data_IF_497263118778
#
_entry.id   IF_497263118778
#
_cell.length_a   1.000
_cell.length_b   1.000
_cell.length_c   1.000
_cell.angle_alpha   90.00
_cell.angle_beta   90.00
_cell.angle_gamma   90.00
#
_symmetry.space_group_name_H-M   'P 1'
#
loop_
_entity.id
_entity.type
_entity.pdbx_description
1 polymer ?
#
# COMPACT_ATOMS: atom_id res chain seq x y z
N UNK A 1 -1.77 -32.14 -3.95
CA UNK A 1 -2.90 -31.28 -3.52
C UNK A 1 -3.17 -30.83 -4.86
N UNK A 2 -3.99 -29.61 -5.99
CA UNK A 2 -3.32 -28.75 -6.84
C UNK A 2 -3.30 -27.71 -5.63
N UNK A 3 -2.02 -26.64 -6.35
CA UNK A 3 -1.67 -25.64 -5.57
C UNK A 3 -2.60 -24.28 -6.15
N UNK A 4 -3.77 -24.26 -5.54
CA UNK A 4 -4.74 -22.81 -5.62
C UNK A 4 -3.53 -21.77 -6.55
N UNK A 5 -2.78 -21.13 -6.22
CA UNK A 5 -1.82 -20.02 -6.11
C UNK A 5 -1.26 -20.54 -7.77
N UNK A 6 -0.66 -21.03 -7.91
CA UNK A 6 0.21 -21.61 -9.17
C UNK A 6 -0.84 -21.35 -10.27
N UNK A 7 -2.11 -21.52 -10.32
CA UNK A 7 -3.27 -21.08 -10.97
C UNK A 7 -3.25 -19.80 -11.67
N UNK A 8 -2.95 -18.55 -10.80
CA UNK A 8 -3.91 -17.19 -10.67
C UNK A 8 -1.56 -17.01 -11.17
N UNK A 9 -0.48 -17.55 -11.22
CA UNK A 9 0.69 -17.42 -12.00
C UNK A 9 0.68 -17.75 -13.06
N UNK A 10 0.08 -18.44 -13.27
CA UNK A 10 -0.18 -19.23 -14.97
C UNK A 10 -1.12 -18.36 -15.79
N UNK A 11 -2.38 -17.99 -15.37
CA UNK A 11 -2.55 -16.98 -16.31
C UNK A 11 -1.92 -15.97 -16.48
N UNK A 12 -1.32 -15.21 -15.50
CA UNK A 12 -0.47 -13.78 -15.93
C UNK A 12 0.84 -14.97 -17.00
N UNK A 13 1.29 -15.47 -17.03
CA UNK A 13 2.73 -16.25 -17.39
C UNK A 13 2.37 -16.89 -18.47
N UNK A 14 1.16 -17.14 -18.85
CA UNK A 14 0.66 -18.23 -20.43
C UNK A 14 1.28 -18.26 -21.45
N UNK A 15 2.39 -16.99 -21.52
CA UNK A 15 2.67 -16.39 -22.96
C UNK A 15 2.20 -15.48 -23.88
N UNK A 16 2.35 -14.48 -24.81
CA UNK A 16 1.87 -13.18 -25.14
C UNK A 16 0.95 -13.28 -25.59
N UNK A 17 0.48 -14.56 -26.44
CA UNK A 17 -1.15 -14.47 -26.90
C UNK A 17 -2.76 -14.96 -25.53
N UNK A 18 -2.00 -15.87 -24.56
CA UNK A 18 -3.07 -16.69 -24.10
C UNK A 18 -2.97 -16.12 -22.17
N UNK A 19 -2.05 -14.93 -22.25
CA UNK A 19 -1.81 -14.25 -20.74
C UNK A 19 -2.86 -13.40 -20.66
N UNK A 20 -3.89 -13.30 -19.47
CA UNK A 20 -4.51 -12.06 -19.51
C UNK A 20 -4.28 -11.86 -18.02
N UNK A 21 -4.89 -10.18 -17.48
CA UNK A 21 -5.16 -9.91 -16.09
C UNK A 21 -6.09 -10.48 -15.42
N UNK A 22 -5.60 -10.71 -13.61
CA UNK A 22 -6.42 -11.61 -13.32
C UNK A 22 -7.63 -10.50 -13.45
N UNK A 23 -8.91 -11.21 -12.76
CA UNK A 23 -9.97 -10.87 -12.39
C UNK A 23 -9.83 -10.11 -11.10
N UNK A 24 -10.84 -8.92 -10.37
CA UNK A 24 -10.75 -8.56 -9.13
C UNK A 24 -10.83 -9.33 -7.80
N UNK A 25 -11.53 -10.23 -8.29
CA UNK A 25 -11.59 -11.84 -7.60
C UNK A 25 -10.86 -12.84 -7.53
N UNK A 26 -9.92 -12.35 -8.65
CA UNK A 26 -8.66 -13.88 -8.89
C UNK A 26 -7.32 -13.10 -8.21
N UNK A 27 -7.22 -12.19 -8.34
CA UNK A 27 -6.10 -10.71 -7.59
C UNK A 27 -6.34 -10.64 -6.08
N UNK A 28 -8.10 -10.34 -5.36
CA UNK A 28 -7.90 -10.47 -4.09
C UNK A 28 -7.58 -12.14 -3.60
N UNK A 29 -8.08 -13.18 -4.12
CA UNK A 29 -8.05 -14.10 -3.12
C UNK A 29 -6.23 -14.26 -3.90
N UNK A 30 -5.28 -13.97 -4.87
CA UNK A 30 -4.14 -14.46 -4.60
C UNK A 30 -3.21 -13.53 -3.66
N UNK A 31 -4.03 -12.52 -3.62
CA UNK A 31 -3.13 -11.46 -2.20
C UNK A 31 -3.49 -11.61 -0.77
N UNK A 32 -5.12 -12.29 -1.12
CA UNK A 32 -4.93 -12.73 0.79
C UNK A 32 -3.84 -13.95 1.04
N UNK A 33 -3.54 -14.64 0.03
CA UNK A 33 -2.85 -16.04 0.25
C UNK A 33 -1.67 -15.29 0.25
N UNK A 34 -1.16 -14.19 -0.10
CA UNK A 34 0.41 -13.57 -0.21
C UNK A 34 0.44 -13.23 1.46
N UNK A 35 -0.89 -12.18 1.65
CA UNK A 35 -0.85 -11.57 3.37
C UNK A 35 -0.69 -12.90 4.40
N UNK A 36 -1.22 -14.14 4.23
CA UNK A 36 -1.84 -14.60 5.09
C UNK A 36 -0.21 -15.69 5.07
N UNK A 37 0.58 -15.78 4.73
CA UNK A 37 1.76 -16.32 4.21
C UNK A 37 1.64 -17.93 3.51
N UNK A 38 0.23 -18.12 3.09
CA UNK A 38 -0.08 -19.02 2.69
C UNK A 38 0.66 -19.88 1.21
N UNK A 39 1.57 -18.60 0.35
CA UNK A 39 2.33 -18.50 -0.86
C UNK A 39 3.90 -18.92 -0.72
N UNK A 40 4.45 -19.60 -0.88
CA UNK A 40 5.65 -19.57 -1.10
C UNK A 40 6.78 -18.94 -1.74
N UNK A 41 8.20 -18.13 -1.97
CA UNK A 41 8.97 -16.95 -1.63
C UNK A 41 8.71 -17.12 -3.05
N UNK A 42 8.86 -18.41 -3.83
CA UNK A 42 9.22 -18.45 -5.24
C UNK A 42 7.97 -18.42 -5.84
N UNK A 43 6.42 -18.62 -5.23
CA UNK A 43 5.38 -18.03 -5.69
C UNK A 43 5.19 -16.53 -5.43
N UNK A 44 5.28 -16.02 -4.98
CA UNK A 44 5.28 -14.48 -4.06
C UNK A 44 6.10 -13.89 -5.58
N UNK A 45 7.28 -13.75 -6.13
CA UNK A 45 8.62 -13.64 -6.90
C UNK A 45 7.87 -13.73 -8.29
N UNK A 46 7.53 -14.63 -8.40
CA UNK A 46 6.77 -15.25 -9.66
C UNK A 46 6.14 -13.76 -10.14
N UNK A 47 4.86 -13.63 -9.31
CA UNK A 47 3.37 -13.18 -9.17
C UNK A 47 3.62 -11.69 -9.30
N UNK A 48 4.63 -11.29 -8.80
CA UNK A 48 5.60 -9.51 -8.16
C UNK A 48 6.17 -9.39 -9.97
N UNK A 49 6.80 -10.52 -10.16
CA UNK A 49 7.83 -9.90 -11.37
C UNK A 49 6.71 -9.98 -12.87
N UNK A 50 5.57 -10.76 -12.90
CA UNK A 50 4.38 -10.79 -13.36
C UNK A 50 3.85 -9.88 -13.83
N UNK A 51 3.53 -9.14 -12.38
CA UNK A 51 2.58 -7.67 -12.20
C UNK A 51 3.45 -6.89 -12.64
N UNK A 52 4.81 -6.82 -12.84
CA UNK A 52 5.91 -5.46 -12.65
C UNK A 52 6.13 -5.85 -14.53
N UNK A 53 6.08 -6.90 -14.88
CA UNK A 53 5.95 -7.16 -16.75
C UNK A 53 4.61 -6.22 -17.05
N UNK A 54 3.75 -6.84 -17.00
CA UNK A 54 2.71 -6.49 -17.15
C UNK A 54 2.16 -5.25 -17.35
N UNK A 55 2.19 -4.40 -15.99
CA UNK A 55 1.66 -3.40 -15.00
C UNK A 55 0.20 -3.96 -14.94
N UNK A 56 -0.32 -3.74 -13.73
CA UNK A 56 -1.58 -4.26 -12.80
C UNK A 56 -2.74 -3.21 -13.68
N UNK A 57 -3.97 -4.33 -13.91
CA UNK A 57 -4.97 -3.76 -14.32
C UNK A 57 -5.69 -3.09 -13.12
N UNK A 58 -6.37 -2.03 -13.36
CA UNK A 58 -7.54 -1.39 -12.30
C UNK A 58 -8.13 -2.88 -11.85
N UNK A 59 -8.95 -3.56 -11.96
CA UNK A 59 -9.15 -4.79 -11.59
C UNK A 59 -8.32 -5.39 -10.40
N UNK A 60 -6.90 -5.78 -11.16
CA UNK A 60 -6.30 -6.21 -10.14
C UNK A 60 -6.06 -5.29 -8.78
N UNK A 61 -5.82 -3.96 -9.28
CA UNK A 61 -5.26 -3.11 -8.10
C UNK A 61 -6.50 -3.13 -6.92
N UNK A 62 -7.62 -2.95 -7.57
CA UNK A 62 -9.07 -2.87 -6.88
C UNK A 62 -8.79 -4.21 -5.54
N UNK A 63 -8.98 -5.59 -6.41
CA UNK A 63 -8.67 -6.72 -5.80
C UNK A 63 -7.80 -6.41 -4.56
N UNK A 64 -6.56 -6.02 -5.03
CA UNK A 64 -5.33 -6.38 -4.24
C UNK A 64 -5.48 -5.23 -2.54
N UNK A 65 -6.18 -4.00 -3.32
CA UNK A 65 -6.36 -2.97 -2.43
C UNK A 65 -7.42 -3.81 -1.36
N UNK A 66 -8.61 -4.76 -1.96
CA UNK A 66 -9.81 -5.34 -0.62
C UNK A 66 -8.86 -6.64 -0.22
N UNK A 67 -7.79 -7.24 -0.89
CA UNK A 67 -7.30 -8.12 0.46
C UNK A 67 -6.68 -7.15 1.46
N UNK A 68 -5.77 -6.26 1.51
CA UNK A 68 -4.99 -5.53 1.97
C UNK A 68 -6.03 -5.00 2.87
N UNK A 69 -6.77 -4.08 2.61
CA UNK A 69 -7.95 -3.77 3.51
C UNK A 69 -8.51 -5.07 4.79
N UNK A 70 -8.81 -6.17 3.95
CA UNK A 70 -9.45 -7.09 4.62
C UNK A 70 -8.38 -7.57 6.25
N UNK A 71 -7.03 -7.81 5.42
CA UNK A 71 -6.15 -8.01 6.20
C UNK A 71 -6.14 -6.97 7.24
N UNK A 72 -5.92 -5.86 7.22
CA UNK A 72 -5.62 -4.78 8.33
C UNK A 72 -6.72 -4.89 9.05
N UNK A 73 -8.35 -4.92 8.75
CA UNK A 73 -9.13 -4.82 9.14
C UNK A 73 -9.03 -5.70 10.56
N UNK A 74 -8.88 -7.38 9.91
CA UNK A 74 -8.76 -8.16 10.80
C UNK A 74 -7.95 -8.12 11.68
N UNK A 75 -7.12 -6.97 11.76
CA UNK A 75 -5.92 -6.76 12.87
C UNK A 75 -5.95 -5.49 13.80
N UNK A 76 -6.57 -4.39 13.48
CA UNK A 76 -7.07 -3.50 13.67
C UNK A 76 -8.30 -2.67 13.50
N UNK A 77 -9.89 -2.47 14.00
CA UNK A 77 -10.75 -1.68 13.68
C UNK A 77 -10.14 -0.05 14.10
N UNK A 78 -10.22 0.97 12.57
CA UNK A 78 -10.23 2.21 12.92
C UNK A 78 -11.44 3.04 12.19
N UNK A 79 -12.29 3.72 13.07
CA UNK A 79 -13.90 4.35 12.36
C UNK A 79 -12.78 5.55 12.96
N UNK A 80 -13.15 6.78 11.99
CA UNK A 80 -13.28 8.26 12.22
C UNK A 80 -13.76 8.57 10.83
N UNK A 81 -14.54 9.20 11.58
CA UNK A 81 -15.92 10.32 10.63
C UNK A 81 -14.72 11.76 10.29
N UNK A 82 -15.06 12.05 9.12
CA UNK A 82 -13.92 13.41 8.64
C UNK A 82 -12.93 13.36 8.49
N UNK A 83 -12.32 12.56 8.47
CA UNK A 83 -10.43 11.85 7.88
C UNK A 83 -10.53 12.49 6.63
N UNK A 84 -9.64 13.26 6.40
CA UNK A 84 -8.77 12.69 4.96
C UNK A 84 -7.55 12.00 5.02
N UNK A 85 -7.52 11.20 4.17
CA UNK A 85 -6.20 10.18 3.69
C UNK A 85 -5.08 10.86 3.37
N UNK A 86 -4.18 10.77 3.93
CA UNK A 86 -3.14 11.41 3.43
C UNK A 86 -1.43 10.39 2.54
N UNK A 87 -2.18 9.76 1.62
CA UNK A 87 -0.60 9.21 1.37
C UNK A 87 0.27 9.64 1.26
N UNK A 88 1.71 9.13 2.19
CA UNK A 88 2.73 9.92 1.59
C UNK A 88 3.71 8.44 0.92
N UNK A 89 3.08 8.20 -0.87
CA UNK A 89 4.60 7.14 -1.47
C UNK A 89 5.17 7.90 -2.12
N UNK A 90 6.44 7.32 -2.53
CA UNK A 90 7.41 8.14 -3.14
C UNK A 90 7.48 7.49 -4.41
N UNK A 91 7.30 8.14 -5.53
CA UNK A 91 7.61 7.84 -6.49
C UNK A 91 9.26 7.73 -6.89
N UNK A 92 10.14 6.48 -6.90
CA UNK A 92 11.28 6.08 -6.98
C UNK A 92 12.17 7.74 -7.81
N UNK A 93 11.92 8.76 -8.56
CA UNK A 93 11.96 9.76 -9.15
C UNK A 93 11.86 10.79 -8.05
N UNK A 94 11.40 11.57 -7.59
CA UNK A 94 11.43 12.25 -6.64
C UNK A 94 11.93 12.81 -5.73
N UNK A 95 13.27 12.93 -6.19
CA UNK A 95 14.22 13.57 -4.73
C UNK A 95 13.74 15.03 -4.13
N UNK A 96 12.18 15.90 -4.13
CA UNK A 96 12.28 16.48 -3.63
C UNK A 96 11.89 16.60 -2.23
N UNK A 97 12.32 18.29 -1.41
CA UNK A 97 11.43 17.93 -0.31
C UNK A 97 10.07 17.62 -0.17
N UNK A 98 9.84 17.00 0.96
CA UNK A 98 8.64 16.33 1.23
C UNK A 98 6.95 18.10 1.49
N UNK A 99 6.97 19.16 0.39
CA UNK A 99 6.29 20.34 1.01
C UNK A 99 4.96 20.33 1.08
N UNK A 100 4.43 18.65 1.14
CA UNK A 100 3.50 18.28 1.12
C UNK A 100 2.76 18.08 2.52
N UNK A 101 3.58 17.70 3.72
CA UNK A 101 3.73 17.86 4.71
C UNK A 101 3.12 19.57 5.62
N UNK A 102 3.76 20.16 4.71
CA UNK A 102 3.22 21.97 5.17
C UNK A 102 1.57 21.98 4.80
N UNK A 103 1.35 21.67 3.80
CA UNK A 103 -0.22 21.82 2.98
C UNK A 103 -0.85 20.67 4.38
N UNK A 104 -0.12 19.22 4.48
CA UNK A 104 -1.20 18.48 5.73
C UNK A 104 -1.52 19.51 6.93
N UNK A 105 -0.14 19.88 7.56
CA UNK A 105 -0.05 21.06 8.62
C UNK A 105 -1.06 22.45 8.39
N UNK A 106 -1.21 22.81 7.28
CA UNK A 106 -1.93 23.72 7.38
C UNK A 106 -3.51 23.13 7.09
N UNK A 107 -3.87 22.37 6.98
CA UNK A 107 -5.14 21.53 6.96
C UNK A 107 -5.35 21.19 8.21
N UNK A 108 -4.43 20.60 8.76
CA UNK A 108 -4.44 20.26 10.51
C UNK A 108 -4.64 21.43 11.26
N UNK A 109 -4.07 22.40 11.35
CA UNK A 109 -4.46 23.69 11.79
C UNK A 109 -5.68 24.37 10.88
N UNK A 110 -6.37 23.82 10.20
CA UNK A 110 -7.84 24.78 10.16
C UNK A 110 -8.81 23.80 10.45
N UNK A 111 -8.80 22.73 11.57
CA UNK A 111 -9.60 21.54 11.75
C UNK A 111 -9.75 20.33 11.18
N UNK A 112 -9.11 20.29 10.05
CA UNK A 112 -9.45 19.05 9.10
C UNK A 112 -8.34 17.79 10.22
N UNK A 113 -8.90 17.03 10.15
CA UNK A 113 -8.49 15.17 10.98
C UNK A 113 -7.87 14.78 9.66
N UNK A 114 -6.04 14.78 9.05
CA UNK A 114 -5.14 13.89 8.68
C UNK A 114 -4.83 12.97 8.70
N UNK A 115 -4.92 11.61 8.42
CA UNK A 115 -4.58 11.22 8.89
C UNK A 115 -3.27 10.25 7.49
N UNK A 116 -1.87 10.26 7.64
CA UNK A 116 -0.54 10.21 7.10
C UNK A 116 -0.10 8.98 7.00
N UNK A 117 -0.30 8.03 6.34
CA UNK A 117 0.50 6.56 5.78
C UNK A 117 1.28 6.69 4.51
N UNK A 118 2.14 5.48 4.67
CA UNK A 118 3.06 5.48 3.79
C UNK A 118 3.95 5.01 3.96
N UNK A 119 5.45 5.01 2.94
CA UNK A 119 6.69 4.34 3.47
C UNK A 119 7.68 5.03 2.36
N UNK A 120 8.75 5.71 1.97
CA UNK A 120 9.49 6.22 1.39
C UNK A 120 10.72 5.34 1.78
N UNK A 121 11.23 4.52 1.73
CA UNK A 121 12.41 3.54 1.75
C UNK A 121 13.14 3.45 0.46
N UNK A 122 14.68 3.67 0.51
CA UNK A 122 15.37 2.82 -0.94
C UNK A 122 15.26 4.58 -1.47
N UNK A 123 15.27 5.73 -0.63
CA UNK A 123 16.41 6.97 -1.54
C UNK A 123 17.49 6.88 -1.00
N UNK A 124 18.22 6.73 -2.03
CA UNK A 124 19.68 6.70 -1.99
C UNK A 124 20.37 8.11 -1.70
N UNK A 125 19.64 8.98 -2.51
CA UNK A 125 19.89 10.64 -1.88
C UNK A 125 18.80 11.47 -1.75
N UNK A 126 17.93 10.92 -0.82
CA UNK A 126 16.81 11.50 -0.63
C UNK A 126 16.42 11.83 1.03
N UNK A 127 15.85 13.06 1.16
CA UNK A 127 15.07 12.51 2.50
C UNK A 127 13.68 12.01 3.27
N UNK A 128 13.65 11.03 3.81
CA UNK A 128 13.07 10.07 4.01
C UNK A 128 11.39 10.86 5.04
N UNK A 129 10.46 10.81 4.46
CA UNK A 129 8.93 12.07 4.87
C UNK A 129 8.81 11.88 6.83
N UNK A 130 9.40 10.79 7.30
CA UNK A 130 9.48 10.71 8.64
C UNK A 130 10.56 11.33 9.51
N UNK A 131 11.74 11.32 8.91
CA UNK A 131 12.58 12.66 9.43
C UNK A 131 12.56 13.99 9.24
N UNK A 132 11.64 14.20 7.66
CA UNK A 132 11.40 15.69 7.29
C UNK A 132 9.87 15.88 8.71
N UNK A 133 9.41 15.18 9.23
CA UNK A 133 8.13 15.40 10.21
C UNK A 133 8.44 16.93 11.14
N UNK A 134 10.07 16.17 12.03
CA UNK A 134 10.03 17.19 12.79
C UNK A 134 10.22 19.04 12.03
N UNK A 135 10.72 18.99 11.72
CA UNK A 135 10.92 20.16 10.58
C UNK A 135 9.43 20.99 10.48
N UNK A 136 8.40 20.24 10.56
CA UNK A 136 6.76 20.96 10.85
C UNK A 136 6.69 21.01 11.91
N UNK A 137 6.86 20.40 12.63
CA UNK A 137 7.05 20.07 14.32
C UNK A 137 6.05 19.04 15.06
N UNK A 138 6.14 17.76 14.24
CA UNK A 138 5.27 16.40 14.22
C UNK A 138 6.51 15.27 14.14
N UNK A 139 5.68 14.41 14.79
CA UNK A 139 6.49 12.92 14.74
C UNK A 139 5.84 11.68 14.50
N UNK A 140 6.43 11.15 14.27
CA UNK A 140 5.99 9.48 13.54
C UNK A 140 5.06 9.13 14.80
N UNK A 141 3.29 8.33 14.56
CA UNK A 141 3.20 7.72 15.13
C UNK A 141 3.54 6.34 16.13
N UNK A 142 4.10 5.93 16.89
CA UNK A 142 4.16 4.81 17.12
C UNK A 142 3.56 3.71 17.33
N UNK A 143 1.98 3.50 16.92
CA UNK A 143 1.10 2.52 16.52
C UNK A 143 -0.22 3.08 16.13
N UNK A 144 -0.94 2.27 15.67
CA UNK A 144 -2.69 2.88 15.54
C UNK A 144 -2.97 3.80 16.55
N UNK A 145 -2.72 2.81 17.73
CA UNK A 145 -3.22 3.33 19.05
C UNK A 145 -2.73 5.01 19.07
N UNK A 146 -1.70 5.52 18.76
CA UNK A 146 -0.80 6.37 19.41
C UNK A 146 -1.29 7.26 17.87
N UNK A 147 -1.28 6.71 16.80
CA UNK A 147 -2.26 7.55 15.96
C UNK A 147 -3.72 8.01 16.02
N UNK A 148 -4.26 7.23 16.92
CA UNK A 148 -6.10 7.37 17.10
C UNK A 148 -6.13 8.44 17.70
N UNK A 149 -4.89 8.36 18.95
CA UNK A 149 -5.18 9.91 20.14
C UNK A 149 -4.93 10.85 20.02
N UNK A 150 -3.97 11.00 18.59
CA UNK A 150 -3.70 12.03 18.17
C UNK A 150 -5.06 12.89 17.45
N UNK A 151 -5.53 12.46 16.99
CA UNK A 151 -6.72 12.39 15.97
C UNK A 151 -7.97 12.51 16.74
N UNK A 152 -8.11 12.20 17.98
CA UNK A 152 -8.75 12.83 18.88
C UNK A 152 -8.95 14.59 19.21
#
# INVERSE_FOLDING_TARGET
MMDPYADYIRILGRGPTKSRHLTQTEAEAAFAGVLSGEMSDLQIGALLLLLRYRSESPAELAGIVTAMRRHIEAQAACEFENLIDWPSTSSGKSRRLPWFLLSAKLLAANGHKIFMHGFNSHLDNGLLTEDCLEAVGEKPAASLAAARHKLE
#
